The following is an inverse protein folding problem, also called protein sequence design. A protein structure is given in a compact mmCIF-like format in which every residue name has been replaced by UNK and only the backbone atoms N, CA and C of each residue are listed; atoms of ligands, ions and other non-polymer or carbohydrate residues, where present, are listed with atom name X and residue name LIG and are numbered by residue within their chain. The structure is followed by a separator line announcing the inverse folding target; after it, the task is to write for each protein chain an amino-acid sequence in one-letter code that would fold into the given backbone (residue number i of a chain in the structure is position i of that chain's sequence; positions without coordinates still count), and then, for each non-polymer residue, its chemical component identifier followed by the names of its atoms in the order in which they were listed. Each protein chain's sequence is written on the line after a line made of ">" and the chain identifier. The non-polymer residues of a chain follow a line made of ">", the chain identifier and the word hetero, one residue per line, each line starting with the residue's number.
data_IF_931585820514
#
_entry.id   IF_931585820514
#
_cell.length_a   1.000
_cell.length_b   1.000
_cell.length_c   1.000
_cell.angle_alpha   90.00
_cell.angle_beta   90.00
_cell.angle_gamma   90.00
#
_symmetry.space_group_name_H-M   'P 1'
#
loop_
_entity.id
_entity.type
_entity.pdbx_description
1 polymer ?
#
# COMPACT_ATOMS: atom_id res chain seq x y z
N UNK A 1 9.39 33.35 19.82
CA UNK A 1 8.44 31.81 20.32
C UNK A 1 8.18 31.33 19.28
N UNK A 2 8.62 30.22 19.27
CA UNK A 2 8.75 29.34 17.80
C UNK A 2 7.79 28.37 17.81
N UNK A 3 6.90 28.16 17.00
CA UNK A 3 5.94 27.15 16.60
C UNK A 3 6.34 25.68 15.82
N UNK A 4 6.03 25.07 16.04
CA UNK A 4 6.17 23.81 15.27
C UNK A 4 4.72 23.46 14.52
N UNK A 5 4.81 23.29 13.45
CA UNK A 5 3.09 22.39 13.41
C UNK A 5 3.71 21.18 12.48
N UNK A 6 2.41 20.45 13.12
CA UNK A 6 2.42 19.20 12.88
C UNK A 6 1.40 18.68 12.06
N UNK A 7 1.87 18.12 10.76
CA UNK A 7 1.20 18.14 10.22
C UNK A 7 1.29 16.51 9.06
N UNK A 8 -0.13 15.95 8.93
CA UNK A 8 0.30 14.04 8.94
C UNK A 8 -1.10 14.00 7.85
N UNK A 9 -0.73 13.16 6.56
CA UNK A 9 -1.61 13.31 5.71
C UNK A 9 -3.24 12.74 5.94
N UNK A 10 -3.60 12.58 5.05
CA UNK A 10 -5.29 13.10 5.24
C UNK A 10 -5.99 10.80 5.46
N UNK A 11 -5.24 10.83 5.51
CA UNK A 11 -5.65 9.13 6.19
C UNK A 11 -5.71 8.65 7.51
N UNK A 12 -5.00 9.97 8.37
CA UNK A 12 -4.99 9.24 10.01
C UNK A 12 -6.27 9.71 10.31
N UNK A 13 -6.77 9.13 11.31
CA UNK A 13 -8.40 9.59 11.96
C UNK A 13 -8.12 9.57 13.13
N UNK A 14 -9.19 10.16 14.35
CA UNK A 14 -9.12 9.94 15.74
C UNK A 14 -9.50 8.43 15.79
N UNK A 15 -9.25 7.53 16.97
CA UNK A 15 -7.92 8.28 18.27
C UNK A 15 -6.49 8.52 17.77
N UNK A 16 -6.07 8.02 17.13
CA UNK A 16 -5.21 7.61 16.21
C UNK A 16 -3.98 9.16 15.83
N UNK A 17 -4.77 10.10 15.86
CA UNK A 17 -4.29 11.26 15.37
C UNK A 17 -4.23 12.10 16.65
N UNK A 18 -4.78 11.86 17.80
CA UNK A 18 -4.37 12.69 19.17
C UNK A 18 -3.49 12.10 19.74
N UNK A 19 -3.51 10.64 19.45
CA UNK A 19 -2.13 9.64 20.07
C UNK A 19 -0.77 9.92 19.04
N UNK A 20 -0.72 10.21 18.15
CA UNK A 20 0.42 10.37 17.01
C UNK A 20 0.72 12.20 17.51
N UNK A 21 0.32 12.81 17.63
CA UNK A 21 0.31 14.28 18.00
C UNK A 21 0.73 14.87 19.73
N UNK A 22 0.66 13.42 20.39
CA UNK A 22 0.96 13.57 21.65
C UNK A 22 2.05 13.29 22.02
N UNK A 23 2.82 12.29 21.39
CA UNK A 23 3.92 11.46 20.79
C UNK A 23 5.05 12.36 20.29
N UNK A 24 4.71 13.05 19.69
CA UNK A 24 5.35 14.32 18.72
C UNK A 24 5.32 15.34 19.70
N UNK A 25 4.76 15.98 20.45
CA UNK A 25 4.76 16.34 20.95
C UNK A 25 5.85 16.90 22.36
N UNK A 26 5.85 15.42 23.00
CA UNK A 26 6.65 15.32 23.87
C UNK A 26 8.39 14.94 23.61
N UNK A 27 7.95 14.71 22.59
CA UNK A 27 9.59 14.42 21.78
C UNK A 27 10.17 15.50 21.54
N UNK A 28 9.66 16.83 20.67
CA UNK A 28 10.42 17.63 20.86
C UNK A 28 10.06 18.89 21.58
N UNK A 29 9.31 18.86 22.68
CA UNK A 29 9.54 19.18 23.85
C UNK A 29 11.27 19.23 24.69
N UNK A 30 10.77 17.70 24.77
CA UNK A 30 12.31 17.10 24.53
C UNK A 30 13.08 17.37 24.56
N UNK A 31 13.69 18.05 23.36
CA UNK A 31 14.27 18.02 22.68
C UNK A 31 14.87 20.01 22.97
N UNK A 32 14.03 20.36 22.85
CA UNK A 32 14.20 22.20 23.01
C UNK A 32 13.10 22.63 23.94
N UNK A 33 13.24 23.73 25.18
CA UNK A 33 11.92 24.24 25.69
C UNK A 33 11.59 25.26 25.09
N UNK A 34 10.26 25.84 25.23
CA UNK A 34 9.79 26.71 24.42
C UNK A 34 9.45 26.64 23.21
N UNK A 35 8.85 25.36 22.60
CA UNK A 35 8.69 25.16 21.48
C UNK A 35 7.45 24.87 21.48
N UNK A 36 6.43 25.70 20.59
CA UNK A 36 4.43 25.52 20.80
C UNK A 36 4.81 24.12 20.01
N UNK A 37 3.97 23.31 20.05
CA UNK A 37 3.57 22.21 18.77
C UNK A 37 1.81 22.76 18.42
N UNK A 38 1.63 23.14 17.40
CA UNK A 38 0.25 22.71 16.61
C UNK A 38 0.07 21.86 15.93
N UNK A 39 -0.83 21.10 15.92
CA UNK A 39 -1.37 20.04 15.58
C UNK A 39 -2.14 20.30 15.05
N UNK A 40 -2.59 20.03 13.63
CA UNK A 40 -3.29 20.50 12.25
C UNK A 40 -3.90 19.27 11.70
N UNK A 41 -5.10 19.20 12.12
CA UNK A 41 -5.99 17.71 12.05
C UNK A 41 -6.70 17.46 10.14
N UNK A 42 -5.94 17.02 9.44
CA UNK A 42 -6.48 17.40 7.91
C UNK A 42 -7.67 16.17 8.03
N UNK A 43 -7.14 15.27 8.51
CA UNK A 43 -8.50 13.66 8.86
C UNK A 43 -9.61 14.03 8.51
N UNK A 44 -10.31 14.82 9.16
CA UNK A 44 -11.64 15.25 9.62
C UNK A 44 -12.15 16.13 8.16
N UNK A 45 -12.00 17.39 7.88
CA UNK A 45 -11.95 17.76 6.57
C UNK A 45 -11.46 17.73 5.18
N UNK A 46 -10.60 17.23 5.12
CA UNK A 46 -10.40 16.45 3.90
C UNK A 46 -9.70 15.18 3.76
N UNK A 47 -10.02 14.47 5.03
CA UNK A 47 -10.10 13.33 4.74
C UNK A 47 -10.87 12.32 3.87
N UNK A 48 -10.16 11.31 2.69
CA UNK A 48 -11.35 10.40 2.83
C UNK A 48 -12.12 9.67 3.27
N UNK A 49 -13.72 9.75 2.98
CA UNK A 49 -14.65 8.36 3.75
C UNK A 49 -14.97 7.23 3.07
N UNK A 50 -14.93 6.26 3.77
CA UNK A 50 -16.16 5.53 2.84
C UNK A 50 -17.37 5.91 2.28
N UNK A 51 -17.42 5.60 0.94
CA UNK A 51 -19.06 5.87 0.32
C UNK A 51 -19.54 4.58 1.04
N UNK A 52 -20.65 4.46 1.44
CA UNK A 52 -21.66 3.95 2.09
C UNK A 52 -21.16 3.16 2.73
N UNK A 53 -20.68 3.93 3.82
CA UNK A 53 -19.65 2.92 4.94
C UNK A 53 -18.76 2.29 4.88
N UNK A 54 -18.43 2.11 3.60
CA UNK A 54 -17.45 0.70 2.85
C UNK A 54 -17.98 -0.21 2.65
N UNK A 55 -19.31 -0.51 2.26
CA UNK A 55 -20.60 -1.74 1.63
C UNK A 55 -19.41 -2.44 0.65
N UNK A 56 -18.80 -1.92 -0.32
CA UNK A 56 -17.74 -2.41 -0.94
C UNK A 56 -16.76 -2.80 -0.81
N UNK A 57 -16.41 -2.95 0.68
CA UNK A 57 -15.02 -3.58 1.10
C UNK A 57 -15.44 -4.52 1.45
N UNK A 58 -14.62 -5.74 0.90
CA UNK A 58 -14.56 -7.39 1.15
C UNK A 58 -14.70 -7.17 2.86
N UNK A 59 -15.28 -8.12 3.71
CA UNK A 59 -15.65 -8.33 4.97
C UNK A 59 -13.98 -8.72 5.02
N UNK A 60 -13.33 -7.90 6.19
CA UNK A 60 -11.99 -7.93 6.84
C UNK A 60 -11.75 -8.90 7.36
N UNK A 61 -10.98 -10.30 6.37
CA UNK A 61 -10.33 -10.99 7.13
C UNK A 61 -9.03 -10.51 7.45
N UNK A 62 -8.66 -10.45 8.69
CA UNK A 62 -7.86 -9.16 9.13
C UNK A 62 -6.04 -9.31 8.56
N UNK A 63 -5.77 -8.44 7.37
CA UNK A 63 -4.56 -7.92 7.02
C UNK A 63 -4.78 -6.37 6.46
N UNK A 64 -5.65 -5.65 6.50
CA UNK A 64 -5.22 -4.33 5.73
C UNK A 64 -4.90 -3.35 6.51
N UNK A 65 -4.20 -3.66 7.82
CA UNK A 65 -3.51 -2.01 8.35
C UNK A 65 -2.27 -1.77 8.71
N UNK A 66 -2.12 -0.83 7.38
CA UNK A 66 -0.61 -0.58 7.03
C UNK A 66 -0.22 0.06 8.15
N UNK A 67 0.34 -0.97 8.79
CA UNK A 67 0.96 -0.19 10.46
C UNK A 67 2.48 -2.09 10.43
N UNK A 68 3.30 -1.51 11.25
CA UNK A 68 4.64 -2.28 10.96
C UNK A 68 3.98 -3.70 11.32
N UNK A 69 4.99 -4.71 10.02
CA UNK A 69 4.29 -6.10 10.03
C UNK A 69 4.69 -6.62 10.97
N UNK A 70 3.81 -7.93 11.05
CA UNK A 70 4.13 -9.50 11.70
C UNK A 70 5.73 -9.88 11.46
N UNK A 71 6.69 -9.96 12.10
CA UNK A 71 8.25 -10.54 11.77
C UNK A 71 7.52 -12.17 11.32
N UNK A 72 7.86 -12.69 10.14
CA UNK A 72 7.66 -13.75 10.08
C UNK A 72 7.66 -14.10 8.22
N UNK A 73 7.08 -13.11 7.71
CA UNK A 73 6.58 -12.80 5.97
C UNK A 73 7.79 -12.75 4.83
N UNK A 74 9.32 -12.75 5.50
CA UNK A 74 10.56 -11.99 4.68
C UNK A 74 11.10 -13.05 3.82
N UNK A 75 10.58 -13.42 2.83
CA UNK A 75 11.43 -12.69 1.56
C UNK A 75 10.66 -12.89 0.05
N UNK A 76 9.57 -13.88 0.10
CA UNK A 76 9.40 -14.08 -1.25
C UNK A 76 8.54 -12.93 -1.85
N UNK A 77 7.91 -12.03 -1.15
CA UNK A 77 7.54 -10.83 -1.58
C UNK A 77 8.14 -9.98 -1.87
N UNK A 78 9.45 -9.32 -0.88
CA UNK A 78 10.41 -8.52 -1.34
C UNK A 78 11.12 -9.07 -2.71
N UNK A 79 11.31 -10.03 -3.02
CA UNK A 79 12.11 -10.04 -4.75
C UNK A 79 11.36 -10.05 -5.30
N UNK A 80 10.05 -9.95 -5.76
CA UNK A 80 8.98 -9.69 -6.40
C UNK A 80 8.90 -8.00 -6.50
N UNK A 81 8.65 -7.28 -5.63
CA UNK A 81 8.90 -6.18 -5.62
C UNK A 81 9.86 -5.17 -6.44
N UNK A 82 11.20 -6.06 -6.04
CA UNK A 82 12.61 -5.64 -6.38
C UNK A 82 12.38 -5.93 -8.12
N UNK A 83 11.82 -6.84 -8.71
CA UNK A 83 11.75 -7.15 -9.79
C UNK A 83 10.53 -5.89 -10.74
N UNK A 84 9.83 -5.59 -10.35
CA UNK A 84 9.04 -4.66 -10.61
C UNK A 84 9.74 -3.29 -10.72
N UNK A 85 10.71 -2.95 -9.24
CA UNK A 85 10.87 -1.73 -9.61
C UNK A 85 12.24 -1.38 -10.32
N UNK A 86 12.91 -2.32 -11.01
CA UNK A 86 13.63 -2.43 -12.17
C UNK A 86 13.08 -2.32 -13.18
N UNK A 87 12.20 -3.16 -13.51
CA UNK A 87 11.14 -3.23 -14.69
C UNK A 87 9.46 -3.60 -14.16
N UNK A 88 9.23 -2.11 -14.60
CA UNK A 88 7.93 -2.21 -14.45
C UNK A 88 6.63 -2.86 -15.24
N UNK A 89 7.28 -3.49 -16.28
CA UNK A 89 6.84 -4.58 -17.31
C UNK A 89 7.12 -5.65 -17.23
N UNK A 90 7.80 -6.20 -16.44
CA UNK A 90 8.21 -7.85 -16.14
C UNK A 90 7.17 -8.98 -15.64
N UNK A 91 5.96 -8.96 -14.94
CA UNK A 91 5.04 -9.48 -14.96
C UNK A 91 4.41 -9.20 -16.65
N UNK A 92 4.08 -8.41 -17.38
CA UNK A 92 3.38 -8.21 -18.30
C UNK A 92 4.44 -8.92 -19.27
N UNK A 93 5.46 -8.88 -19.37
CA UNK A 93 6.57 -9.41 -20.21
C UNK A 93 6.38 -10.90 -20.25
N UNK A 94 6.64 -11.48 -18.91
CA UNK A 94 6.25 -12.96 -18.46
C UNK A 94 4.86 -13.81 -19.01
N UNK A 95 3.98 -12.52 -18.88
CA UNK A 95 2.51 -12.92 -19.33
C UNK A 95 2.74 -13.09 -20.98
N UNK A 96 3.47 -12.17 -21.68
CA UNK A 96 2.77 -11.92 -22.87
C UNK A 96 4.46 -13.03 -23.34
N UNK A 97 5.33 -13.69 -22.92
CA UNK A 97 6.62 -14.07 -22.93
C UNK A 97 6.22 -15.36 -22.90
N UNK A 98 5.02 -15.62 -22.36
CA UNK A 98 4.39 -17.56 -22.57
C UNK A 98 3.92 -17.32 -24.38
N UNK A 99 3.74 -16.42 -24.76
CA UNK A 99 3.60 -16.61 -26.47
C UNK A 99 4.64 -16.20 -27.14
N UNK A 100 6.07 -15.94 -26.86
CA UNK A 100 6.97 -15.18 -27.92
C UNK A 100 7.94 -15.64 -27.10
N UNK A 101 8.94 -16.36 -27.19
CA UNK A 101 10.36 -16.64 -27.38
C UNK A 101 10.49 -16.65 -29.17
N UNK A 102 11.19 -15.66 -29.55
CA UNK A 102 12.00 -15.65 -30.99
C UNK A 102 12.01 -16.92 -31.35
N UNK A 103 10.71 -17.83 -32.42
CA UNK A 103 10.36 -18.32 -32.43
C UNK A 103 9.09 -19.13 -32.58
N UNK A 104 8.57 -18.65 -31.77
CA UNK A 104 7.18 -19.08 -31.67
C UNK A 104 6.11 -18.42 -32.51
N UNK A 105 5.30 -19.43 -32.85
CA UNK A 105 4.22 -19.24 -33.79
C UNK A 105 2.87 -18.33 -33.62
N UNK A 106 2.08 -17.57 -34.57
CA UNK A 106 1.41 -16.37 -34.46
C UNK A 106 0.64 -17.05 -32.99
N UNK A 107 -0.36 -16.28 -32.45
CA UNK A 107 -1.18 -16.55 -31.47
C UNK A 107 -1.78 -17.76 -31.49
N UNK A 108 -1.67 -18.81 -31.36
CA UNK A 108 -1.84 -19.95 -31.32
C UNK A 108 -4.08 -19.98 -30.88
N UNK A 109 -5.47 -19.71 -31.28
CA UNK A 109 -6.15 -19.92 -30.58
C UNK A 109 -6.27 -21.40 -29.47
N UNK A 110 -6.53 -21.11 -28.23
CA UNK A 110 -5.93 -21.94 -26.89
C UNK A 110 -7.21 -23.27 -27.24
N UNK A 111 -6.89 -24.09 -27.33
CA UNK A 111 -8.26 -25.23 -27.23
C UNK A 111 -9.08 -25.35 -26.34
N UNK A 112 -10.74 -25.13 -26.44
CA UNK A 112 -11.45 -25.47 -25.60
C UNK A 112 -11.45 -26.02 -24.43
N UNK A 113 -11.42 -25.39 -23.12
CA UNK A 113 -10.65 -26.23 -21.61
C UNK A 113 -9.72 -25.86 -21.40
N UNK A 114 -8.57 -25.34 -22.49
CA UNK A 114 -7.06 -24.48 -21.96
C UNK A 114 -6.89 -23.41 -21.06
N UNK A 115 -6.39 -23.64 -20.36
CA UNK A 115 -5.87 -22.11 -19.41
C UNK A 115 -4.97 -21.01 -20.00
N UNK A 116 -5.45 -19.37 -19.84
CA UNK A 116 -4.77 -19.15 -20.35
C UNK A 116 -3.49 -19.05 -19.30
N UNK A 117 -1.92 -19.10 -19.77
CA UNK A 117 -0.90 -18.76 -19.01
C UNK A 117 -0.90 -17.83 -17.91
N UNK A 118 -2.13 -16.87 -17.64
CA UNK A 118 -1.81 -15.90 -16.63
C UNK A 118 -2.91 -15.94 -15.42
N UNK A 119 -3.25 -17.65 -15.71
CA UNK A 119 -4.55 -17.68 -14.61
C UNK A 119 -3.71 -18.26 -13.11
N UNK A 120 -2.60 -18.60 -13.25
CA UNK A 120 -2.19 -18.39 -12.05
C UNK A 120 -1.60 -17.19 -11.39
N UNK A 121 -1.25 -16.23 -11.88
CA UNK A 121 -0.99 -14.87 -11.77
C UNK A 121 -2.51 -14.31 -11.23
N UNK A 122 -3.63 -14.56 -12.06
CA UNK A 122 -5.49 -14.18 -11.69
C UNK A 122 -5.86 -14.33 -9.96
N UNK A 123 -5.49 -15.83 -9.76
CA UNK A 123 -5.37 -16.35 -8.35
C UNK A 123 -4.77 -15.88 -7.39
N UNK A 124 -3.36 -15.33 -7.49
CA UNK A 124 -2.74 -14.71 -6.37
C UNK A 124 -2.94 -13.52 -5.68
N UNK A 125 -3.97 -12.63 -6.96
CA UNK A 125 -4.50 -11.07 -6.75
C UNK A 125 -6.27 -11.39 -6.34
#
# INVERSE_FOLDING_TARGET
>A
MTAVVFIHGTGVREPGFSALAGRFSVGVTGLRDGLRVVPYYWGGEHGATLAADGASLPPVSGAGRRGPSVPGAGDDDTEAWAALYADPYAELTLAAGSGTAAGAAPAAELPPGSLPPDQPLRTRL
#
